data_IF_089566240007
#
_entry.id   IF_089566240007
#
_cell.length_a   1.000
_cell.length_b   1.000
_cell.length_c   1.000
_cell.angle_alpha   90.00
_cell.angle_beta   90.00
_cell.angle_gamma   90.00
#
_symmetry.space_group_name_H-M   'P 1'
#
loop_
_entity.id
_entity.type
_entity.pdbx_description
1 polymer ?
#
# COMPACT_ATOMS: atom_id res chain seq x y z
N UNK A 1 -9.70 20.58 4.00
CA UNK A 1 -10.63 19.88 4.44
C UNK A 1 -9.57 18.19 4.01
N UNK A 2 -9.09 18.24 3.31
CA UNK A 2 -8.33 17.07 2.77
C UNK A 2 -7.59 17.22 4.05
N UNK A 3 -6.23 18.28 4.74
CA UNK A 3 -5.54 18.33 5.76
C UNK A 3 -6.33 17.11 7.05
N UNK A 4 -7.92 17.53 7.44
CA UNK A 4 -7.80 16.59 8.46
C UNK A 4 -8.07 15.16 8.27
N UNK A 5 -8.46 14.97 7.02
CA UNK A 5 -8.36 13.95 6.68
C UNK A 5 -7.23 13.21 6.95
N UNK A 6 -6.45 13.54 6.53
CA UNK A 6 -5.03 12.97 6.20
C UNK A 6 -4.51 12.92 7.97
N UNK A 7 -4.95 13.87 8.58
CA UNK A 7 -4.74 14.41 10.22
C UNK A 7 -5.23 12.27 10.95
N UNK A 8 -6.23 12.57 10.48
CA UNK A 8 -6.78 11.49 11.08
C UNK A 8 -5.87 10.20 10.68
N UNK A 9 -6.10 10.17 9.40
CA UNK A 9 -5.30 9.05 8.98
C UNK A 9 -3.76 8.62 9.28
N UNK A 10 -3.00 9.88 9.58
CA UNK A 10 -1.66 9.58 10.20
C UNK A 10 -1.36 9.15 11.61
N UNK A 11 -2.74 9.84 12.58
CA UNK A 11 -2.40 9.24 14.05
C UNK A 11 -2.90 8.10 14.24
N UNK A 12 -4.07 7.31 13.42
CA UNK A 12 -4.09 6.10 13.76
C UNK A 12 -3.89 5.18 13.18
N UNK A 13 -3.10 4.61 12.11
CA UNK A 13 -2.75 3.94 11.01
C UNK A 13 -4.03 4.26 10.52
N UNK A 14 -3.78 3.59 9.38
CA UNK A 14 -4.94 3.65 8.58
C UNK A 14 -5.58 2.01 8.46
N UNK A 15 -7.06 1.77 8.89
CA UNK A 15 -7.37 0.58 9.05
C UNK A 15 -8.58 0.71 8.06
N UNK A 16 -8.25 -0.10 6.73
CA UNK A 16 -8.85 -0.54 6.09
C UNK A 16 -9.86 -1.64 5.90
N UNK A 17 -10.67 -1.60 5.56
CA UNK A 17 -12.25 -3.14 6.14
C UNK A 17 -12.65 -3.09 4.87
N UNK A 18 -12.54 -4.38 4.60
CA UNK A 18 -12.67 -5.48 3.56
C UNK A 18 -13.77 -6.03 4.15
N UNK A 19 -14.92 -5.92 3.47
CA UNK A 19 -15.91 -7.15 3.89
C UNK A 19 -16.14 -8.08 3.10
N UNK A 20 -16.56 -9.19 3.49
CA UNK A 20 -16.16 -10.41 2.54
C UNK A 20 -18.08 -10.39 2.14
N UNK A 21 -17.54 -11.06 0.94
CA UNK A 21 -18.92 -12.21 0.11
C UNK A 21 -19.34 -12.76 0.87
N UNK A 22 -20.43 -12.94 0.63
CA UNK A 22 -21.03 -13.83 1.62
C UNK A 22 -20.84 -15.75 1.28
N UNK A 23 -20.25 -15.95 0.99
CA UNK A 23 -19.71 -17.14 1.12
C UNK A 23 -18.39 -17.51 0.52
N UNK A 24 -17.75 -16.47 0.46
CA UNK A 24 -16.22 -16.28 0.57
C UNK A 24 -15.34 -16.07 1.77
N UNK A 25 -14.79 -17.82 2.35
CA UNK A 25 -13.70 -17.34 3.87
C UNK A 25 -12.33 -16.74 2.82
N UNK A 26 -12.88 -15.80 3.10
CA UNK A 26 -11.48 -14.85 2.15
C UNK A 26 -10.34 -14.85 3.57
N UNK A 27 -8.81 -14.84 2.51
CA UNK A 27 -7.87 -15.48 3.54
C UNK A 27 -6.93 -14.03 3.64
N UNK A 28 -6.40 -13.89 4.23
CA UNK A 28 -5.61 -12.85 4.36
C UNK A 28 -4.73 -12.45 3.04
N UNK A 29 -3.81 -13.77 3.17
CA UNK A 29 -3.52 -14.07 1.40
C UNK A 29 -3.94 -13.67 0.59
N UNK A 30 -5.51 -14.01 0.51
CA UNK A 30 -6.73 -13.62 -1.20
C UNK A 30 -6.56 -12.16 -0.40
N UNK A 31 -7.09 -11.85 0.61
CA UNK A 31 -7.05 -10.21 0.32
C UNK A 31 -5.93 -9.30 -0.47
N UNK A 32 -4.64 -9.73 0.20
CA UNK A 32 -3.82 -9.29 -0.11
C UNK A 32 -3.43 -9.37 -1.86
N UNK A 33 -3.45 -11.07 -2.36
CA UNK A 33 -3.36 -11.01 -3.55
C UNK A 33 -4.07 -10.43 -4.62
N UNK A 34 -5.94 -9.87 -4.10
CA UNK A 34 -6.79 -9.31 -4.40
C UNK A 34 -6.22 -7.57 -4.86
N UNK A 35 -5.69 -7.78 -3.63
CA UNK A 35 -5.34 -5.75 -3.62
C UNK A 35 -4.37 -5.51 -4.54
N UNK A 36 -3.33 -6.60 -4.67
CA UNK A 36 -1.85 -6.50 -5.02
C UNK A 36 -2.73 -6.61 -7.15
N UNK A 37 -3.66 -7.39 -7.19
CA UNK A 37 -4.33 -7.63 -8.83
C UNK A 37 -4.83 -5.76 -9.20
N UNK A 38 -5.66 -5.52 -8.71
CA UNK A 38 -5.71 -4.58 -8.37
C UNK A 38 -5.32 -3.23 -9.10
N UNK A 39 -4.22 -3.07 -8.07
CA UNK A 39 -3.03 -2.03 -7.92
C UNK A 39 -2.46 -2.69 -9.20
N UNK A 40 -2.35 -3.49 -9.59
CA UNK A 40 -1.08 -4.20 -11.16
C UNK A 40 -2.01 -3.68 -12.36
N UNK A 41 -3.36 -3.98 -12.03
CA UNK A 41 -4.60 -3.56 -13.23
C UNK A 41 -4.45 -2.18 -13.54
N UNK A 42 -4.33 -1.19 -12.47
CA UNK A 42 -3.90 0.39 -12.01
C UNK A 42 -2.66 0.83 -13.00
N UNK A 43 -2.01 -0.14 -13.33
CA UNK A 43 -0.58 0.31 -13.55
C UNK A 43 0.49 0.21 -12.50
N UNK A 44 0.53 -0.04 -11.55
CA UNK A 44 1.43 0.17 -10.17
C UNK A 44 1.64 -1.64 -10.23
N UNK A 45 3.09 -1.15 -9.95
CA UNK A 45 3.78 -2.52 -9.52
C UNK A 45 3.96 -2.83 -7.79
N UNK A 46 3.56 -3.76 -7.00
CA UNK A 46 3.97 -4.19 -6.09
C UNK A 46 4.34 -5.26 -5.55
N UNK A 47 5.74 -4.68 -4.82
CA UNK A 47 6.63 -6.12 -4.26
C UNK A 47 6.59 -5.49 -2.62
N UNK A 48 7.08 -6.93 -2.19
CA UNK A 48 6.98 -6.91 -0.88
C UNK A 48 7.71 -8.25 0.02
N UNK A 49 8.15 -8.58 0.71
CA UNK A 49 8.15 -9.54 1.29
C UNK A 49 6.97 -10.09 2.67
N UNK A 50 6.65 -11.31 1.63
CA UNK A 50 5.13 -11.98 2.65
C UNK A 50 5.39 -12.79 4.26
N UNK A 51 4.85 -12.91 5.12
CA UNK A 51 5.40 -13.32 5.56
C UNK A 51 4.01 -14.05 6.61
N UNK A 52 3.73 -14.59 6.43
CA UNK A 52 2.33 -15.43 7.36
C UNK A 52 2.42 -16.09 8.62
N UNK A 53 1.64 -15.78 9.67
CA UNK A 53 1.79 -16.30 11.13
C UNK A 53 0.64 -16.47 11.09
N UNK A 54 0.11 -17.58 11.15
CA UNK A 54 -1.42 -17.93 11.73
C UNK A 54 -2.49 -17.89 10.49
N UNK A 55 -3.21 -17.20 10.53
CA UNK A 55 -4.44 -16.82 9.67
C UNK A 55 -3.55 -14.69 9.06
N UNK A 56 -3.17 -14.39 10.05
CA UNK A 56 -2.36 -13.19 9.70
C UNK A 56 -1.16 -13.29 8.61
N UNK A 57 -1.44 -12.17 7.91
CA UNK A 57 -0.12 -11.32 7.31
C UNK A 57 0.46 -10.70 7.24
N UNK A 58 1.36 -10.87 7.11
CA UNK A 58 2.33 -9.13 7.30
C UNK A 58 3.19 -9.30 5.92
N UNK A 59 3.32 -7.94 5.43
CA UNK A 59 3.87 -7.65 4.87
C UNK A 59 5.50 -6.76 4.95
N UNK A 60 6.09 -7.12 4.59
CA UNK A 60 7.53 -6.53 4.86
C UNK A 60 8.16 -5.43 3.72
N UNK A 61 8.98 -4.10 4.26
CA UNK A 61 9.30 -3.93 2.45
C UNK A 61 8.57 -3.78 1.61
N UNK A 62 7.62 -2.65 1.75
CA UNK A 62 6.31 -2.59 0.65
C UNK A 62 6.60 -2.16 -0.30
N UNK A 63 7.02 -2.07 -1.72
CA UNK A 63 7.48 -0.84 -2.31
C UNK A 63 6.36 -1.09 -3.37
N UNK A 64 5.87 0.18 -3.94
CA UNK A 64 4.55 0.39 -4.95
C UNK A 64 5.07 1.41 -5.66
N UNK A 65 5.26 1.28 -6.93
CA UNK A 65 5.78 1.91 -8.00
C UNK A 65 4.65 2.31 -9.03
N UNK A 66 5.15 3.37 -9.61
CA UNK A 66 3.93 4.09 -10.50
C UNK A 66 4.63 5.03 -11.76
N UNK A 67 4.65 4.44 -13.21
CA UNK A 67 5.67 5.43 -13.89
C UNK A 67 4.55 5.70 -14.81
N UNK A 68 4.41 7.18 -14.13
CA UNK A 68 3.62 8.27 -14.62
C UNK A 68 3.52 8.74 -15.99
N UNK A 69 4.90 8.61 -16.97
CA UNK A 69 5.14 8.29 -17.86
C UNK A 69 6.59 7.87 -18.63
N UNK A 70 7.37 8.27 -19.41
CA UNK A 70 8.42 7.47 -19.94
C UNK A 70 9.49 8.01 -19.25
N UNK A 71 9.41 8.73 -18.56
CA UNK A 71 10.75 10.16 -17.64
C UNK A 71 10.34 10.16 -16.11
N UNK A 72 9.10 9.51 -15.88
CA UNK A 72 8.50 10.27 -14.32
C UNK A 72 8.00 8.87 -13.63
N UNK A 73 8.68 8.71 -12.12
CA UNK A 73 8.88 7.43 -11.40
C UNK A 73 8.04 7.85 -10.21
N UNK A 74 7.17 7.49 -9.54
CA UNK A 74 6.53 7.81 -8.55
C UNK A 74 6.69 5.84 -7.29
N UNK A 75 7.15 6.18 -5.97
CA UNK A 75 7.25 5.23 -5.66
C UNK A 75 6.90 5.59 -4.09
N UNK A 76 6.34 4.74 -3.54
CA UNK A 76 6.13 4.42 -2.40
C UNK A 76 6.42 3.71 -1.63
N UNK A 77 7.34 4.18 -0.70
CA UNK A 77 7.94 2.99 0.49
C UNK A 77 7.11 2.71 1.78
N UNK A 78 6.84 1.54 1.95
CA UNK A 78 5.66 1.42 3.17
C UNK A 78 6.27 0.43 4.31
N UNK A 79 6.71 0.10 5.15
CA UNK A 79 7.66 -0.05 5.76
C UNK A 79 6.67 -1.44 6.38
N UNK A 80 5.77 -1.60 6.31
CA UNK A 80 5.23 -2.79 6.42
C UNK A 80 3.83 -2.80 6.23
N UNK A 81 2.83 -3.58 6.07
CA UNK A 81 1.31 -4.16 5.54
C UNK A 81 0.89 -4.96 6.63
N UNK A 82 0.21 -5.24 7.09
CA UNK A 82 -0.50 -5.94 8.32
C UNK A 82 -2.09 -6.44 7.68
N UNK A 83 -2.01 -7.76 7.81
CA UNK A 83 -3.40 -7.93 7.08
C UNK A 83 -4.03 -9.04 8.69
N UNK A 84 -5.18 -8.75 9.66
CA UNK A 84 -5.66 -9.68 10.28
C UNK A 84 -7.18 -9.91 9.67
N UNK A 85 -7.51 -11.00 9.94
CA UNK A 85 -8.93 -11.61 10.10
C UNK A 85 -9.54 -11.71 11.66
N UNK A 86 -10.82 -10.89 11.71
CA UNK A 86 -11.20 -11.28 13.01
C UNK A 86 -12.02 -12.16 13.04
N UNK A 87 -12.46 -12.17 14.20
CA UNK A 87 -13.72 -13.45 14.55
C UNK A 87 -14.87 -13.39 13.67
N UNK A 88 -15.44 -12.00 13.10
CA UNK A 88 -16.69 -11.90 12.23
C UNK A 88 -16.40 -12.20 10.91
N UNK A 89 -14.77 -12.63 10.71
CA UNK A 89 -14.70 -12.91 8.77
C UNK A 89 -14.11 -12.04 8.39
N UNK A 90 -14.31 -10.40 8.65
CA UNK A 90 -13.61 -9.42 8.11
C UNK A 90 -12.22 -9.11 7.97
N UNK A 91 -11.62 -8.73 7.02
CA UNK A 91 -10.21 -8.71 7.17
C UNK A 91 -9.63 -6.97 7.32
N UNK A 92 -9.01 -6.44 8.34
CA UNK A 92 -8.21 -5.16 8.39
C UNK A 92 -6.83 -5.36 7.63
N UNK A 93 -6.73 -4.27 7.06
CA UNK A 93 -5.55 -3.87 6.38
C UNK A 93 -4.90 -3.05 7.37
N UNK A 94 -3.53 -2.95 7.97
CA UNK A 94 -3.27 -1.64 9.00
C UNK A 94 -1.49 -1.17 8.17
N UNK A 95 -1.76 0.17 7.93
CA UNK A 95 -0.38 0.61 7.38
C UNK A 95 0.04 1.49 8.49
N UNK A 96 1.70 1.79 7.98
CA UNK A 96 2.28 2.41 9.20
C UNK A 96 2.06 4.10 9.48
N UNK A 97 2.37 4.51 10.39
CA UNK A 97 2.19 5.65 10.76
C UNK A 97 2.45 6.64 9.23
N UNK A 98 3.59 6.11 8.88
CA UNK A 98 4.36 7.13 7.87
C UNK A 98 4.45 6.19 6.18
N UNK A 99 4.56 7.00 5.66
CA UNK A 99 4.72 6.20 4.19
C UNK A 99 5.64 7.21 4.08
N UNK A 100 6.91 6.55 2.99
CA UNK A 100 7.90 7.56 1.85
C UNK A 100 7.46 7.94 0.65
N UNK A 101 7.09 8.61 -0.11
CA UNK A 101 6.69 8.98 -1.61
C UNK A 101 7.60 9.84 -1.72
N UNK A 102 8.76 9.07 -3.05
CA UNK A 102 9.89 9.54 -3.84
C UNK A 102 9.10 9.94 -5.11
N UNK A 103 9.19 11.34 -5.89
CA UNK A 103 9.33 11.19 -7.07
C UNK A 103 10.45 11.11 -8.02
N UNK A 104 10.40 10.56 -8.68
CA UNK A 104 11.73 10.61 -9.57
C UNK A 104 11.00 11.23 -10.92
N UNK A 105 11.85 12.09 -11.54
CA UNK A 105 12.06 12.52 -12.87
C UNK A 105 13.28 12.54 -14.00
N UNK A 106 13.04 12.19 -15.25
CA UNK A 106 14.50 12.15 -15.67
C UNK A 106 13.91 12.72 -17.23
N UNK A 107 14.51 14.35 -17.53
CA UNK A 107 13.88 14.53 -18.56
C UNK A 107 14.84 14.20 -20.25
N UNK A 108 13.69 14.82 -21.39
CA UNK A 108 15.34 14.32 -22.20
C UNK A 108 16.38 14.82 -22.55
N UNK A 109 16.97 15.18 -21.75
CA UNK A 109 18.27 16.30 -21.66
C UNK A 109 19.15 15.32 -20.37
N UNK A 110 18.67 14.59 -19.69
CA UNK A 110 19.02 13.37 -18.71
C UNK A 110 19.57 14.55 -17.49
N UNK A 111 18.74 15.57 -16.82
CA UNK A 111 18.16 16.21 -16.13
C UNK A 111 17.43 15.47 -15.19
N UNK A 112 17.45 15.35 -14.08
CA UNK A 112 16.92 14.68 -13.31
C UNK A 112 16.40 15.54 -12.21
N UNK A 113 15.43 15.20 -11.83
CA UNK A 113 14.56 15.94 -10.73
C UNK A 113 14.17 14.70 -9.79
N UNK A 114 14.70 14.71 -8.40
CA UNK A 114 14.22 14.08 -7.39
C UNK A 114 13.57 15.04 -5.89
N UNK A 115 12.38 14.24 -5.79
CA UNK A 115 11.89 15.10 -4.55
C UNK A 115 11.49 14.18 -3.69
N UNK A 116 11.50 13.77 -2.35
CA UNK A 116 10.48 12.71 -1.06
C UNK A 116 10.09 13.39 -0.28
N UNK A 117 8.51 12.82 -0.12
CA UNK A 117 7.78 12.80 0.59
C UNK A 117 7.73 12.39 1.69
N UNK A 118 7.54 12.49 3.16
CA UNK A 118 7.21 11.59 3.99
C UNK A 118 5.92 12.34 4.75
N UNK A 119 4.88 11.03 4.58
CA UNK A 119 3.52 11.08 4.42
C UNK A 119 3.41 10.81 6.12
N UNK A 120 2.77 11.55 7.14
CA UNK A 120 2.57 11.20 8.46
C UNK A 120 0.91 10.73 8.75
#
# INVERSE_FOLDING_TARGET
MYHKFFRLISMSCILVFIPLLANAELSTRDAWDNLKKLLETGGYQVIGQEISVGSDLSIKNVQISFEADAQTNINFDISSVSLTKNKDGFIYIRLPEEIYVQYLNEDEFGYKTEASILVR
#
